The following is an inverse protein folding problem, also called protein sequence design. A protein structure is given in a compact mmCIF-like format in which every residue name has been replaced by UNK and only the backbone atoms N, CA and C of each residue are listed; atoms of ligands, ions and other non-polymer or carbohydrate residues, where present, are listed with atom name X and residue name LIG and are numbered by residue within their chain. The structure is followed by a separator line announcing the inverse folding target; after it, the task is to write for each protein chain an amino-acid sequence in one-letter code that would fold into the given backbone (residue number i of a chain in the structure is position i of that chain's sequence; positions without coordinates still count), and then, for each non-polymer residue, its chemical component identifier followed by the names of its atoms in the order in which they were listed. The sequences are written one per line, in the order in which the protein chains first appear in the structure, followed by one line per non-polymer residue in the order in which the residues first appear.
data_IF_801232696642
#
_entry.id   IF_801232696642
#
_cell.length_a   1.000
_cell.length_b   1.000
_cell.length_c   1.000
_cell.angle_alpha   90.00
_cell.angle_beta   90.00
_cell.angle_gamma   90.00
#
_symmetry.space_group_name_H-M   'P 1'
#
loop_
_entity.id
_entity.type
_entity.pdbx_description
1 polymer ?
#
# COMPACT_ATOMS: atom_id res chain seq x y z
N UNK A 1 -37.12 -10.64 19.28
CA UNK A 1 -36.32 -11.45 20.15
C UNK A 1 -34.91 -10.70 20.24
N UNK A 2 -34.08 -10.61 21.12
CA UNK A 2 -32.62 -10.08 20.68
C UNK A 2 -31.50 -10.44 20.06
N UNK A 3 -30.92 -10.66 19.42
CA UNK A 3 -29.96 -11.26 18.40
C UNK A 3 -28.66 -11.42 19.38
N UNK A 4 -28.53 -12.31 19.86
CA UNK A 4 -27.48 -12.32 20.79
C UNK A 4 -25.64 -12.04 20.09
N UNK A 5 -24.90 -11.67 20.39
CA UNK A 5 -23.44 -11.02 20.32
C UNK A 5 -22.95 -12.43 19.63
N UNK A 6 -22.93 -13.61 19.59
CA UNK A 6 -22.97 -15.00 18.86
C UNK A 6 -23.46 -14.75 17.64
N UNK A 7 -24.20 -14.20 17.74
CA UNK A 7 -24.87 -14.72 16.17
C UNK A 7 -23.87 -13.76 14.83
N UNK A 8 -23.75 -12.46 15.35
CA UNK A 8 -23.15 -11.28 14.82
C UNK A 8 -21.49 -12.06 14.18
N UNK A 9 -21.39 -12.45 15.24
CA UNK A 9 -19.37 -13.55 15.04
C UNK A 9 -19.70 -14.75 14.04
N UNK A 10 -20.86 -15.71 13.78
CA UNK A 10 -21.54 -16.48 13.34
C UNK A 10 -21.68 -16.12 11.96
N UNK A 11 -22.02 -14.77 11.89
CA UNK A 11 -22.35 -14.27 10.10
C UNK A 11 -21.32 -14.04 9.24
N UNK A 12 -20.13 -14.06 9.67
CA UNK A 12 -18.89 -13.52 8.79
C UNK A 12 -18.44 -13.91 8.55
N UNK A 13 -18.41 -15.65 8.98
CA UNK A 13 -17.78 -16.72 8.26
C UNK A 13 -19.25 -17.71 7.63
N UNK A 14 -20.25 -17.23 7.72
CA UNK A 14 -21.51 -18.03 7.03
C UNK A 14 -21.48 -17.65 5.22
N UNK A 15 -21.59 -15.84 5.28
CA UNK A 15 -21.11 -15.40 4.13
C UNK A 15 -20.23 -16.40 3.43
N UNK A 16 -18.72 -16.64 3.77
CA UNK A 16 -17.96 -17.09 3.14
C UNK A 16 -18.02 -18.81 2.44
N UNK A 17 -18.71 -19.37 3.08
CA UNK A 17 -18.92 -20.85 2.92
C UNK A 17 -20.18 -20.38 1.24
N UNK A 18 -21.10 -19.67 1.16
CA UNK A 18 -22.04 -19.78 0.43
C UNK A 18 -21.80 -19.66 -1.42
N UNK A 19 -20.78 -19.22 -1.43
CA UNK A 19 -19.89 -18.62 -2.79
C UNK A 19 -19.89 -19.90 -3.83
N UNK A 20 -19.36 -21.48 -3.25
CA UNK A 20 -18.71 -22.28 -3.88
C UNK A 20 -20.37 -23.44 -4.18
N UNK A 21 -19.98 -23.49 -5.31
CA UNK A 21 -20.80 -24.53 -6.25
C UNK A 21 -20.77 -24.41 -7.86
N UNK A 22 -20.80 -25.66 -8.27
CA UNK A 22 -20.78 -25.81 -9.84
C UNK A 22 -19.83 -25.56 -11.08
N UNK A 23 -19.12 -26.48 -11.78
CA UNK A 23 -18.86 -26.18 -12.98
C UNK A 23 -18.41 -25.51 -14.11
N UNK A 24 -17.49 -25.48 -15.13
CA UNK A 24 -17.27 -26.41 -16.16
C UNK A 24 -18.33 -26.41 -17.46
N UNK A 25 -17.81 -25.86 -18.52
CA UNK A 25 -16.45 -25.88 -19.48
C UNK A 25 -16.76 -24.55 -20.79
N UNK A 26 -15.66 -25.09 -21.53
CA UNK A 26 -14.89 -26.34 -22.49
C UNK A 26 -13.36 -25.07 -23.43
N UNK A 27 -13.89 -25.37 -24.41
CA UNK A 27 -12.08 -24.95 -25.71
C UNK A 27 -13.05 -24.43 -26.81
N UNK A 28 -12.21 -23.83 -27.39
CA UNK A 28 -11.72 -23.87 -28.78
C UNK A 28 -10.85 -22.32 -29.39
N UNK A 29 -10.21 -23.05 -30.39
CA UNK A 29 -8.63 -21.72 -31.14
C UNK A 29 -8.83 -21.44 -32.59
N UNK A 30 -8.32 -20.50 -33.46
CA UNK A 30 -6.66 -20.16 -33.19
C UNK A 30 -6.60 -18.82 -34.03
N UNK A 31 -5.45 -18.15 -33.38
CA UNK A 31 -3.96 -18.20 -34.55
C UNK A 31 -3.31 -19.45 -33.45
N UNK A 32 -1.93 -19.23 -33.67
CA UNK A 32 -0.67 -19.18 -32.14
C UNK A 32 -0.95 -18.40 -31.87
N UNK A 33 -2.31 -18.46 -31.19
CA UNK A 33 -2.31 -17.58 -29.72
C UNK A 33 -1.99 -18.52 -28.55
N UNK A 34 -0.90 -17.96 -27.94
CA UNK A 34 -0.51 -19.19 -26.87
C UNK A 34 -1.18 -18.67 -25.63
N UNK A 35 -2.29 -18.84 -25.18
CA UNK A 35 -3.09 -19.07 -24.07
C UNK A 35 -2.64 -19.41 -22.68
N UNK A 36 -1.73 -18.36 -22.06
CA UNK A 36 -1.12 -18.74 -21.27
C UNK A 36 -1.90 -18.73 -20.02
N UNK A 37 -2.97 -19.81 -19.55
CA UNK A 37 -4.01 -19.43 -18.44
C UNK A 37 -3.21 -19.45 -17.13
N UNK A 38 -3.79 -18.56 -16.20
CA UNK A 38 -3.28 -18.07 -14.95
C UNK A 38 -2.77 -19.53 -13.97
N UNK A 39 -3.96 -20.57 -14.48
CA UNK A 39 -3.99 -21.75 -13.59
C UNK A 39 -4.20 -22.90 -14.51
N UNK A 40 -3.45 -23.87 -14.66
CA UNK A 40 -2.47 -23.87 -13.45
C UNK A 40 -1.38 -23.35 -13.73
N UNK A 41 0.16 -23.17 -13.15
CA UNK A 41 0.78 -22.24 -13.41
C UNK A 41 1.39 -22.85 -14.69
N UNK A 42 1.79 -21.80 -15.54
CA UNK A 42 2.06 -22.55 -16.91
C UNK A 42 3.39 -21.97 -17.22
N UNK A 43 4.10 -22.74 -17.72
CA UNK A 43 5.68 -22.49 -18.45
C UNK A 43 5.20 -23.16 -19.69
N UNK A 44 5.19 -21.88 -20.78
CA UNK A 44 4.96 -21.97 -22.22
C UNK A 44 6.37 -21.59 -23.07
N UNK A 45 6.86 -22.16 -23.54
CA UNK A 45 7.64 -22.06 -24.32
C UNK A 45 7.31 -21.57 -25.93
N UNK A 46 7.94 -20.38 -26.44
CA UNK A 46 7.37 -19.98 -27.79
C UNK A 46 8.29 -20.99 -28.36
N UNK A 47 7.32 -21.16 -29.62
CA UNK A 47 7.92 -22.07 -30.46
C UNK A 47 8.88 -21.27 -31.31
N UNK A 48 9.83 -22.02 -32.25
CA UNK A 48 11.08 -21.40 -32.83
C UNK A 48 10.53 -20.43 -34.17
N UNK A 49 11.18 -19.61 -34.87
CA UNK A 49 10.89 -18.43 -35.98
C UNK A 49 10.64 -19.90 -36.90
N UNK A 50 9.13 -19.78 -37.51
CA UNK A 50 8.81 -20.11 -38.80
C UNK A 50 8.18 -19.21 -39.52
N UNK A 51 8.86 -19.01 -40.95
CA UNK A 51 8.36 -18.02 -41.54
C UNK A 51 6.83 -18.08 -42.10
N UNK A 52 6.21 -17.02 -42.18
CA UNK A 52 4.65 -16.72 -42.46
C UNK A 52 4.88 -17.22 -44.07
N UNK A 53 4.19 -18.12 -44.51
CA UNK A 53 4.64 -18.26 -45.89
C UNK A 53 3.45 -17.42 -46.65
N UNK A 54 4.06 -16.70 -47.70
CA UNK A 54 3.70 -15.77 -48.75
C UNK A 54 4.61 -14.24 -48.79
N UNK A 55 5.79 -14.56 -47.83
CA UNK A 55 6.69 -13.56 -47.75
C UNK A 55 8.18 -13.69 -47.96
N UNK A 56 8.31 -13.35 -49.03
CA UNK A 56 10.38 -13.44 -49.25
C UNK A 56 10.74 -11.98 -48.97
N UNK A 57 11.84 -12.69 -48.10
CA UNK A 57 13.12 -11.58 -47.63
C UNK A 57 12.65 -11.46 -45.84
N UNK A 58 13.49 -11.91 -44.99
CA UNK A 58 13.45 -11.67 -43.76
C UNK A 58 13.15 -10.90 -42.97
N UNK A 59 11.88 -10.76 -42.29
CA UNK A 59 10.90 -9.86 -41.10
C UNK A 59 10.84 -10.15 -40.27
N UNK A 60 10.68 -9.54 -39.12
CA UNK A 60 10.62 -9.96 -38.23
C UNK A 60 9.66 -11.02 -37.36
N UNK A 61 9.93 -11.64 -36.87
CA UNK A 61 9.03 -12.80 -36.60
C UNK A 61 7.47 -12.56 -35.19
N UNK A 62 6.55 -12.78 -35.57
CA UNK A 62 5.68 -12.15 -34.21
C UNK A 62 5.54 -13.37 -33.40
N UNK A 63 5.00 -13.08 -32.62
CA UNK A 63 4.28 -14.44 -31.57
C UNK A 63 3.58 -13.53 -30.08
N UNK A 64 2.47 -13.65 -30.45
CA UNK A 64 0.84 -13.78 -29.16
C UNK A 64 1.05 -14.45 -28.52
N UNK A 65 0.89 -14.06 -26.87
CA UNK A 65 0.83 -14.64 -25.90
C UNK A 65 -0.47 -13.88 -25.09
N UNK A 66 -1.37 -14.31 -24.48
CA UNK A 66 -2.82 -14.36 -24.44
C UNK A 66 -2.88 -14.58 -23.31
N UNK A 67 -2.78 -13.69 -21.86
CA UNK A 67 -2.33 -13.88 -20.31
C UNK A 67 -3.83 -13.92 -20.01
N UNK A 68 -4.47 -14.91 -19.76
CA UNK A 68 -5.54 -15.32 -18.71
C UNK A 68 -5.91 -15.05 -17.33
N UNK A 69 -6.08 -14.23 -16.89
CA UNK A 69 -6.66 -14.12 -15.37
C UNK A 69 -7.74 -14.70 -15.46
N UNK A 70 -8.08 -15.24 -13.82
CA UNK A 70 -9.08 -16.40 -13.26
C UNK A 70 -10.65 -15.30 -13.52
N UNK A 71 -11.04 -15.99 -14.63
CA UNK A 71 -13.19 -15.66 -15.63
C UNK A 71 -13.49 -15.20 -14.17
N UNK A 72 -13.41 -15.21 -12.56
CA UNK A 72 -14.56 -14.31 -11.91
C UNK A 72 -13.57 -14.33 -10.88
N UNK A 73 -14.12 -12.60 -10.14
CA UNK A 73 -13.76 -12.38 -9.00
C UNK A 73 -14.85 -12.91 -7.62
N UNK A 74 -15.82 -13.37 -7.76
CA UNK A 74 -17.01 -13.58 -7.24
C UNK A 74 -16.13 -15.39 -7.12
N UNK A 75 -16.21 -16.01 -7.90
CA UNK A 75 -16.20 -17.05 -7.42
C UNK A 75 -15.04 -17.93 -7.11
N UNK A 76 -13.74 -17.22 -7.32
CA UNK A 76 -12.62 -17.39 -6.62
C UNK A 76 -11.96 -16.46 -6.09
N UNK A 77 -12.54 -15.88 -4.70
CA UNK A 77 -12.03 -14.64 -4.01
C UNK A 77 -10.82 -14.49 -3.09
N UNK A 78 -10.50 -16.00 -2.91
CA UNK A 78 -8.93 -16.37 -2.50
C UNK A 78 -8.34 -15.76 -2.99
N UNK A 79 -8.46 -15.20 -4.30
CA UNK A 79 -6.96 -14.46 -4.83
C UNK A 79 -6.61 -13.27 -4.45
N UNK A 80 -7.37 -12.06 -3.73
CA UNK A 80 -7.93 -10.73 -3.92
C UNK A 80 -6.66 -10.13 -3.33
N UNK A 81 -6.04 -11.14 -2.05
CA UNK A 81 -4.54 -10.61 -1.36
C UNK A 81 -3.80 -11.35 -2.54
N UNK A 82 -3.43 -11.88 -3.48
CA UNK A 82 -2.71 -12.47 -4.24
C UNK A 82 -2.33 -11.25 -5.73
N UNK A 83 -1.02 -11.84 -6.15
CA UNK A 83 -0.61 -10.89 -7.61
C UNK A 83 0.12 -12.17 -8.14
N UNK A 84 -0.30 -12.14 -9.67
CA UNK A 84 0.61 -12.67 -10.58
C UNK A 84 1.74 -11.89 -11.44
N UNK A 85 2.76 -12.39 -10.92
CA UNK A 85 3.61 -12.37 -11.62
C UNK A 85 3.69 -13.34 -12.89
N UNK A 86 4.31 -12.02 -13.91
CA UNK A 86 4.21 -12.46 -15.18
C UNK A 86 6.19 -12.47 -15.30
N UNK A 87 6.73 -13.63 -16.15
CA UNK A 87 8.32 -13.45 -16.23
C UNK A 87 8.33 -14.17 -17.80
N UNK A 88 8.93 -13.49 -18.68
CA UNK A 88 9.61 -13.76 -19.55
C UNK A 88 11.11 -13.93 -19.35
N UNK A 89 11.59 -15.40 -19.73
CA UNK A 89 13.07 -15.54 -20.11
C UNK A 89 13.24 -15.83 -21.31
N UNK A 90 14.54 -15.30 -22.31
CA UNK A 90 14.65 -14.78 -23.61
C UNK A 90 16.55 -15.65 -23.12
N UNK A 91 16.87 -16.66 -24.26
CA UNK A 91 18.28 -16.86 -23.84
C UNK A 91 19.24 -16.28 -24.32
N UNK A 92 19.03 -15.25 -25.60
CA UNK A 92 19.61 -14.56 -26.42
C UNK A 92 18.73 -13.25 -26.66
N UNK A 93 18.68 -12.18 -25.78
CA UNK A 93 17.47 -10.75 -25.84
C UNK A 93 17.62 -10.15 -27.09
N UNK A 94 19.46 -9.87 -27.55
CA UNK A 94 19.76 -8.84 -28.43
C UNK A 94 18.60 -8.33 -29.81
N UNK A 95 18.37 -7.50 -29.91
CA UNK A 95 17.39 -7.43 -30.49
C UNK A 95 15.99 -8.21 -30.36
N UNK A 96 15.23 -8.11 -29.55
CA UNK A 96 14.06 -8.86 -29.33
C UNK A 96 13.45 -7.84 -28.60
N UNK A 97 11.86 -7.55 -28.80
CA UNK A 97 11.08 -6.61 -28.74
C UNK A 97 9.98 -7.17 -28.48
N UNK A 98 9.08 -6.46 -27.19
CA UNK A 98 8.02 -6.66 -26.91
C UNK A 98 7.34 -5.79 -26.51
N UNK A 99 5.82 -5.99 -26.26
CA UNK A 99 4.25 -4.94 -26.15
C UNK A 99 3.66 -5.64 -25.61
N UNK A 100 3.43 -4.79 -24.05
CA UNK A 100 2.36 -5.29 -22.97
C UNK A 100 1.42 -4.72 -23.05
N UNK A 101 0.17 -4.84 -23.83
CA UNK A 101 -0.96 -4.17 -23.78
C UNK A 101 -2.08 -5.03 -23.21
N UNK A 102 -3.29 -3.95 -23.27
CA UNK A 102 -4.75 -4.53 -22.95
C UNK A 102 -5.87 -4.29 -24.25
N UNK A 103 -5.62 -3.82 -25.24
CA UNK A 103 -6.46 -3.49 -26.67
C UNK A 103 -6.23 -5.03 -27.19
N UNK A 104 -7.14 -5.68 -26.98
CA UNK A 104 -7.82 -6.90 -28.05
C UNK A 104 -7.63 -6.06 -29.53
N UNK A 105 -8.16 -4.91 -29.75
CA UNK A 105 -8.36 -4.39 -31.13
C UNK A 105 -6.82 -4.14 -31.88
N UNK A 106 -6.08 -4.11 -30.91
CA UNK A 106 -4.74 -4.37 -31.70
C UNK A 106 -4.08 -5.18 -32.52
N UNK A 107 -4.08 -5.68 -33.47
CA UNK A 107 -3.47 -6.93 -34.40
C UNK A 107 -2.57 -7.40 -33.78
N UNK A 108 -1.98 -8.85 -34.11
CA UNK A 108 -0.07 -9.51 -33.64
C UNK A 108 0.33 -8.60 -34.37
N UNK A 109 1.69 -8.01 -32.96
CA UNK A 109 2.58 -7.08 -33.28
C UNK A 109 2.32 -5.66 -33.75
N UNK A 110 1.09 -5.21 -34.01
CA UNK A 110 0.62 -3.81 -34.41
C UNK A 110 0.81 -2.74 -33.73
N UNK A 111 1.53 -3.11 -32.19
CA UNK A 111 1.62 -2.29 -31.24
C UNK A 111 2.22 -0.91 -31.76
N UNK A 112 1.77 0.39 -31.50
CA UNK A 112 2.33 1.74 -31.76
C UNK A 112 4.07 1.51 -31.37
N UNK A 113 4.96 2.72 -31.87
CA UNK A 113 6.07 2.38 -31.94
C UNK A 113 6.58 2.52 -29.97
N UNK A 114 5.89 3.82 -29.81
CA UNK A 114 6.22 3.63 -28.18
C UNK A 114 5.66 3.13 -27.50
N UNK A 115 5.14 2.09 -27.52
CA UNK A 115 4.65 0.74 -26.83
C UNK A 115 5.46 -0.63 -26.77
N UNK A 116 6.52 -0.36 -27.94
CA UNK A 116 7.51 -1.52 -27.89
C UNK A 116 9.13 -1.02 -26.96
N UNK A 117 9.12 -2.04 -25.87
CA UNK A 117 9.69 -2.34 -25.15
C UNK A 117 10.95 -3.35 -25.33
N UNK A 118 12.50 -2.93 -25.35
CA UNK A 118 13.55 -3.63 -25.85
C UNK A 118 13.80 -4.64 -25.12
N UNK A 119 14.34 -6.09 -24.63
CA UNK A 119 14.59 -7.22 -23.88
C UNK A 119 15.69 -6.53 -22.90
N UNK A 120 15.31 -6.67 -21.59
CA UNK A 120 16.39 -6.08 -21.02
C UNK A 120 17.89 -7.15 -21.07
N UNK A 121 19.17 -6.66 -20.83
CA UNK A 121 20.40 -7.48 -21.48
C UNK A 121 20.39 -8.72 -20.25
N UNK A 122 19.46 -8.97 -19.04
CA UNK A 122 20.02 -10.18 -18.42
C UNK A 122 18.66 -10.81 -18.73
N UNK A 123 18.50 -10.92 -20.01
CA UNK A 123 16.93 -12.14 -20.56
C UNK A 123 16.02 -12.13 -19.93
N UNK A 124 16.04 -11.41 -18.63
CA UNK A 124 14.55 -11.84 -17.70
C UNK A 124 13.70 -10.39 -17.99
N UNK A 125 12.55 -10.64 -18.36
CA UNK A 125 11.33 -8.70 -18.30
C UNK A 125 10.57 -9.77 -17.04
N UNK A 126 10.48 -8.87 -16.36
CA UNK A 126 9.16 -9.18 -15.41
C UNK A 126 8.08 -8.18 -15.35
N UNK A 127 6.96 -8.78 -14.90
CA UNK A 127 5.73 -7.69 -14.87
C UNK A 127 4.92 -8.38 -13.76
N UNK A 128 4.11 -7.75 -12.86
CA UNK A 128 3.04 -7.85 -11.78
C UNK A 128 1.68 -7.35 -12.61
N UNK A 129 0.87 -8.32 -11.86
CA UNK A 129 -0.34 -7.76 -12.66
C UNK A 129 -1.72 -8.56 -11.44
N UNK A 130 -2.97 -7.77 -11.43
CA UNK A 130 -3.85 -8.84 -10.47
C UNK A 130 -4.20 -10.47 -11.24
N UNK A 131 -4.86 -11.23 -10.40
CA UNK A 131 -5.10 -12.81 -10.84
C UNK A 131 -5.73 -12.98 -11.93
N UNK A 132 -7.09 -11.04 -11.99
CA UNK A 132 -8.30 -11.75 -12.89
C UNK A 132 -8.10 -10.53 -13.72
N UNK A 133 -6.61 -10.12 -14.39
CA UNK A 133 -6.76 -9.34 -15.23
C UNK A 133 -6.29 -9.94 -16.96
N UNK A 134 -7.44 -9.14 -17.83
CA UNK A 134 -6.51 -9.64 -19.18
C UNK A 134 -5.45 -8.72 -19.69
N UNK A 135 -4.70 -9.73 -20.69
CA UNK A 135 -3.14 -9.16 -20.83
C UNK A 135 -2.72 -9.17 -22.33
N UNK A 136 -2.18 -8.99 -23.14
CA UNK A 136 -1.58 -9.15 -24.25
C UNK A 136 0.02 -8.65 -24.72
N UNK A 137 0.97 -10.05 -24.81
CA UNK A 137 2.08 -9.90 -24.66
C UNK A 137 2.53 -10.56 -26.49
N UNK A 138 2.43 -9.38 -27.08
CA UNK A 138 3.51 -9.69 -27.96
C UNK A 138 4.86 -9.78 -28.07
N UNK A 139 5.71 -10.51 -28.86
CA UNK A 139 6.74 -10.62 -29.27
C UNK A 139 7.25 -10.49 -30.81
N UNK A 140 8.53 -9.87 -30.50
CA UNK A 140 8.95 -9.31 -32.30
C UNK A 140 10.20 -10.05 -32.27
N UNK A 141 10.72 -10.68 -33.01
CA UNK A 141 12.03 -11.59 -32.76
C UNK A 141 12.62 -11.49 -34.05
N UNK A 142 13.85 -11.70 -33.65
CA UNK A 142 14.76 -11.62 -35.39
C UNK A 142 14.53 -13.24 -35.61
N UNK A 143 15.15 -13.25 -37.36
CA UNK A 143 15.27 -14.34 -38.03
C UNK A 143 16.45 -16.14 -37.55
N UNK A 144 15.82 -16.21 -36.37
CA UNK A 144 17.28 -17.18 -35.26
C UNK A 144 16.94 -17.87 -34.90
N UNK A 145 16.67 -19.49 -35.49
CA UNK A 145 15.46 -20.29 -34.78
C UNK A 145 16.36 -20.85 -33.21
N UNK A 146 17.50 -20.84 -33.14
CA UNK A 146 18.31 -21.04 -31.87
C UNK A 146 17.99 -19.82 -30.71
N UNK A 147 17.31 -19.07 -30.69
CA UNK A 147 16.41 -18.31 -29.76
C UNK A 147 15.33 -19.06 -29.05
N UNK A 148 15.12 -19.22 -27.79
CA UNK A 148 13.76 -19.80 -26.63
C UNK A 148 13.86 -18.48 -26.05
N UNK A 149 12.63 -18.49 -26.19
CA UNK A 149 11.85 -17.17 -24.17
C UNK A 149 10.72 -18.24 -24.13
N UNK A 150 10.61 -18.18 -23.10
CA UNK A 150 9.84 -19.20 -21.83
C UNK A 150 8.72 -18.17 -21.00
N UNK A 151 7.83 -18.40 -21.60
CA UNK A 151 6.76 -16.89 -20.79
C UNK A 151 6.37 -17.61 -19.51
N UNK A 152 6.33 -17.52 -18.28
CA UNK A 152 5.87 -18.25 -17.38
C UNK A 152 5.01 -17.40 -16.15
N UNK A 153 3.86 -18.21 -15.65
CA UNK A 153 3.09 -17.42 -14.50
C UNK A 153 3.36 -17.82 -12.96
N UNK A 154 3.58 -16.89 -12.24
CA UNK A 154 3.28 -17.15 -10.92
C UNK A 154 2.53 -16.37 -10.49
N UNK A 155 1.69 -17.17 -9.05
CA UNK A 155 1.28 -16.39 -8.13
C UNK A 155 1.97 -16.28 -6.50
N UNK A 156 1.83 -15.15 -6.31
CA UNK A 156 1.91 -14.54 -5.08
C UNK A 156 1.29 -14.42 -4.38
N UNK A 157 1.44 -14.31 -2.81
CA UNK A 157 0.77 -13.73 -2.08
C UNK A 157 1.46 -13.08 -1.12
N UNK A 158 0.54 -11.78 -1.31
CA UNK A 158 1.17 -10.93 -0.48
C UNK A 158 0.59 -10.20 0.93
N UNK A 159 1.00 -10.64 1.99
CA UNK A 159 0.97 -10.73 3.12
C UNK A 159 0.36 -9.65 3.63
N UNK A 160 1.79 -8.05 3.24
CA UNK A 160 1.14 -7.09 3.47
C UNK A 160 -0.26 -6.43 3.44
N UNK A 161 -0.32 -6.75 2.16
CA UNK A 161 -2.22 -6.45 2.01
C UNK A 161 -3.29 -6.94 2.69
N UNK A 162 -3.27 -8.07 3.52
CA UNK A 162 -3.84 -8.74 4.22
C UNK A 162 -3.58 -7.57 5.55
N UNK A 163 -2.64 -7.34 6.13
CA UNK A 163 -2.50 -6.15 7.10
C UNK A 163 -2.92 -4.82 6.42
N UNK A 164 -3.17 -4.52 5.53
CA UNK A 164 -3.62 -3.33 5.02
C UNK A 164 -5.61 -3.50 5.27
N UNK A 165 -5.47 -4.70 4.74
CA UNK A 165 -6.76 -5.01 4.85
C UNK A 165 -7.37 -4.94 6.25
N UNK A 166 -6.87 -5.58 7.15
CA UNK A 166 -7.19 -5.81 8.64
C UNK A 166 -7.16 -4.91 9.26
N UNK A 167 -5.97 -3.74 8.91
CA UNK A 167 -6.13 -2.19 9.49
C UNK A 167 -7.07 -1.02 9.10
N UNK A 168 -7.38 -1.59 7.75
CA UNK A 168 -8.33 -0.69 7.48
C UNK A 168 -9.99 -1.36 7.91
N UNK A 169 -10.23 -2.59 8.25
CA UNK A 169 -11.28 -2.70 9.02
C UNK A 169 -11.08 -2.09 10.16
N UNK A 170 -10.42 -2.44 10.86
CA UNK A 170 -10.34 -1.99 12.55
C UNK A 170 -10.76 -0.37 12.31
N UNK A 171 -9.78 0.35 11.67
CA UNK A 171 -9.81 1.69 11.72
C UNK A 171 -11.49 2.03 11.34
N UNK A 172 -12.09 1.64 10.14
CA UNK A 172 -13.77 1.95 9.49
C UNK A 172 -14.22 1.58 10.95
N UNK A 173 -14.03 0.87 11.55
CA UNK A 173 -15.01 -0.05 12.72
C UNK A 173 -14.92 1.38 14.08
N UNK A 174 -13.61 1.39 14.44
CA UNK A 174 -12.97 2.58 15.51
C UNK A 174 -13.07 3.64 15.67
N UNK A 175 -13.32 4.50 13.82
CA UNK A 175 -13.11 6.05 13.33
C UNK A 175 -13.82 6.72 15.18
N UNK A 176 -15.23 6.71 14.88
CA UNK A 176 -16.13 7.06 15.87
C UNK A 176 -15.80 7.26 17.04
N UNK A 177 -15.25 6.32 17.60
CA UNK A 177 -14.93 5.79 19.26
C UNK A 177 -13.44 6.55 19.43
N UNK A 178 -13.22 6.75 18.35
CA UNK A 178 -11.23 7.42 18.64
C UNK A 178 -11.07 8.94 18.23
N UNK A 179 -12.44 9.21 17.65
CA UNK A 179 -12.42 10.52 17.19
C UNK A 179 -13.41 11.92 18.66
N UNK A 180 -13.85 10.73 19.22
CA UNK A 180 -14.82 11.42 20.66
C UNK A 180 -13.79 11.00 21.99
N UNK A 181 -12.80 10.59 21.58
CA UNK A 181 -11.79 9.73 22.74
C UNK A 181 -10.67 10.59 22.86
N UNK A 182 -11.16 11.56 24.39
CA UNK A 182 -9.73 12.66 25.02
C UNK A 182 -8.89 11.86 25.06
N UNK A 183 -8.68 10.63 25.48
CA UNK A 183 -7.41 9.48 25.73
C UNK A 183 -6.56 9.23 24.05
N UNK A 184 -7.78 9.60 23.30
CA UNK A 184 -6.95 9.07 21.92
C UNK A 184 -6.44 10.56 21.56
N UNK A 185 -6.39 11.89 21.76
CA UNK A 185 -5.65 12.90 21.74
C UNK A 185 -4.95 13.16 22.46
N UNK A 186 -4.91 12.95 23.97
CA UNK A 186 -3.84 13.20 24.49
C UNK A 186 -3.01 12.08 25.01
N UNK A 187 -2.99 10.76 24.39
CA UNK A 187 -1.98 9.92 24.65
C UNK A 187 -1.41 10.08 22.69
N UNK A 188 -2.22 10.55 21.93
CA UNK A 188 -1.53 10.93 20.57
C UNK A 188 -0.53 11.37 20.55
N UNK A 189 -0.74 12.95 21.54
CA UNK A 189 -0.14 14.50 21.14
C UNK A 189 1.19 13.68 22.47
N UNK A 190 1.45 12.90 23.21
CA UNK A 190 2.01 12.88 24.61
C UNK A 190 3.26 11.72 23.22
N UNK A 191 2.56 10.59 22.84
CA UNK A 191 3.29 9.90 21.76
C UNK A 191 4.07 10.28 20.45
N UNK A 192 3.34 11.38 19.56
CA UNK A 192 3.95 12.37 18.87
C UNK A 192 5.02 12.87 19.47
N UNK A 193 5.13 13.81 20.65
CA UNK A 193 6.09 13.95 21.55
C UNK A 193 7.32 13.24 21.79
N UNK A 194 7.15 11.76 22.35
CA UNK A 194 8.49 11.19 22.82
C UNK A 194 8.74 10.89 21.89
N UNK A 195 8.21 10.47 20.69
CA UNK A 195 8.88 10.41 19.41
C UNK A 195 9.92 11.14 18.71
N UNK A 196 9.26 12.71 18.71
CA UNK A 196 9.90 13.64 18.56
C UNK A 196 11.52 13.51 19.46
N UNK A 197 11.40 13.60 20.74
CA UNK A 197 12.15 13.31 21.62
C UNK A 197 13.51 12.70 21.19
N UNK A 198 13.24 10.64 21.31
CA UNK A 198 13.61 9.54 20.83
C UNK A 198 14.22 10.07 19.67
N UNK A 199 13.66 10.76 18.09
CA UNK A 199 14.76 10.70 17.09
C UNK A 199 15.85 11.67 17.58
N UNK A 200 15.58 13.06 18.03
CA UNK A 200 16.26 14.23 18.68
C UNK A 200 17.40 13.40 19.21
N UNK A 201 17.56 12.36 20.21
CA UNK A 201 18.07 11.95 21.10
C UNK A 201 18.72 10.72 20.13
N UNK A 202 18.28 10.19 19.61
CA UNK A 202 19.35 9.23 17.86
C UNK A 202 20.03 9.59 17.27
N UNK A 203 19.75 11.16 17.35
CA UNK A 203 19.89 12.40 15.79
C UNK A 203 21.51 12.43 16.72
N UNK A 204 21.25 13.17 18.17
CA UNK A 204 22.70 13.63 19.07
C UNK A 204 23.65 12.30 19.13
N UNK A 205 23.40 11.28 19.48
CA UNK A 205 23.56 9.52 19.95
C UNK A 205 24.50 9.50 18.19
N UNK A 206 23.91 9.70 16.97
CA UNK A 206 24.73 9.23 16.03
C UNK A 206 25.51 10.08 15.78
N UNK A 207 25.52 11.53 16.18
CA UNK A 207 26.87 12.59 16.31
C UNK A 207 27.69 11.96 17.41
N UNK A 208 27.97 11.39 18.29
CA UNK A 208 28.82 11.03 19.48
C UNK A 208 29.71 9.66 18.92
N UNK A 209 28.75 8.83 18.29
CA UNK A 209 29.54 7.72 17.90
C UNK A 209 29.99 7.51 16.15
N UNK A 210 31.27 6.86 16.18
CA UNK A 210 31.97 6.81 14.45
C UNK A 210 31.59 5.72 13.56
N UNK A 211 30.34 6.18 13.29
CA UNK A 211 29.43 4.98 12.45
C UNK A 211 29.70 5.22 10.81
N UNK A 212 31.16 4.71 10.20
CA UNK A 212 30.94 4.92 9.01
C UNK A 212 29.75 4.48 8.07
N UNK A 213 29.66 5.10 7.25
CA UNK A 213 29.40 4.71 5.84
C UNK A 213 28.77 3.84 5.34
N UNK A 214 27.06 3.66 5.20
CA UNK A 214 26.08 3.44 4.40
C UNK A 214 24.67 3.08 4.46
N UNK A 215 23.88 4.28 3.97
CA UNK A 215 22.72 4.16 3.44
C UNK A 215 21.55 5.71 3.40
N UNK A 216 22.68 6.28 2.18
CA UNK A 216 22.01 7.88 2.07
C UNK A 216 21.02 8.36 1.60
N UNK A 217 19.86 7.38 1.43
CA UNK A 217 18.68 8.13 0.84
C UNK A 217 17.55 7.99 2.38
N UNK A 218 17.70 7.12 3.00
CA UNK A 218 16.83 7.27 4.81
C UNK A 218 17.62 7.93 4.99
N UNK A 219 18.84 8.18 5.17
CA UNK A 219 19.69 9.52 5.54
C UNK A 219 19.01 10.63 5.40
N UNK A 220 18.92 10.96 4.04
CA UNK A 220 18.70 11.97 3.42
C UNK A 220 17.45 12.74 3.49
N UNK A 221 16.25 11.69 3.67
CA UNK A 221 14.93 12.12 3.51
C UNK A 221 14.91 12.51 5.83
N UNK A 222 15.61 11.73 6.36
CA UNK A 222 15.74 12.58 7.31
C UNK A 222 15.87 13.70 7.74
N UNK A 223 17.51 13.73 7.10
CA UNK A 223 18.00 14.94 7.10
C UNK A 223 17.31 16.42 6.09
N UNK A 224 16.47 16.18 5.72
CA UNK A 224 15.61 17.42 4.83
C UNK A 224 15.18 17.63 6.39
N UNK A 225 13.87 17.13 6.59
CA UNK A 225 13.04 17.91 7.93
C UNK A 225 13.58 17.63 9.26
N UNK A 226 14.56 16.82 9.71
CA UNK A 226 15.84 16.53 10.64
C UNK A 226 16.90 17.60 10.30
N UNK A 227 17.66 17.95 8.99
CA UNK A 227 18.30 18.93 8.90
C UNK A 227 17.94 19.94 9.21
N UNK A 228 16.31 20.97 8.91
CA UNK A 228 15.80 22.24 8.69
C UNK A 228 15.60 22.78 10.54
N UNK A 229 15.26 21.18 11.37
CA UNK A 229 15.40 21.63 12.58
C UNK A 229 16.91 21.80 13.35
N UNK A 230 17.60 20.81 13.12
CA UNK A 230 19.24 20.72 13.66
C UNK A 230 19.79 21.93 12.83
N UNK A 231 19.74 23.10 12.00
CA UNK A 231 20.01 23.71 11.58
C UNK A 231 19.40 24.93 12.42
N UNK A 232 17.96 25.02 12.78
CA UNK A 232 17.82 26.02 13.88
C UNK A 232 18.64 25.81 14.70
N UNK A 233 18.47 24.33 15.33
CA UNK A 233 18.87 23.87 16.75
C UNK A 233 20.37 24.42 16.30
N UNK A 234 20.98 24.98 15.54
CA UNK A 234 22.67 25.07 15.90
C UNK A 234 22.87 26.59 15.83
N UNK A 235 21.35 27.10 14.84
CA UNK A 235 21.84 28.67 15.23
C UNK A 235 21.03 29.03 16.68
N UNK A 236 20.52 28.88 17.08
CA UNK A 236 20.03 28.37 18.62
C UNK A 236 20.88 28.11 19.24
N UNK A 237 21.76 26.72 19.22
CA UNK A 237 22.75 27.00 19.85
C UNK A 237 23.89 27.41 20.11
N UNK A 238 24.08 28.18 18.97
CA UNK A 238 25.81 29.15 18.71
C UNK A 238 25.01 30.44 19.61
N UNK A 239 23.39 30.93 19.08
CA UNK A 239 23.53 32.14 19.78
C UNK A 239 23.32 32.15 21.12
N UNK A 240 22.63 30.69 22.00
CA UNK A 240 23.12 30.42 23.47
C UNK A 240 24.29 30.22 23.43
N UNK A 241 25.37 29.74 23.28
CA UNK A 241 26.89 29.47 23.69
C UNK A 241 27.54 31.26 23.91
N UNK A 242 27.03 31.81 22.63
CA UNK A 242 27.69 33.29 22.72
C UNK A 242 27.25 33.98 23.69
N UNK A 243 25.85 34.16 24.29
CA UNK A 243 25.37 34.67 25.17
C UNK A 243 26.02 34.24 27.01
N UNK A 244 25.91 32.65 26.83
CA UNK A 244 26.60 32.18 27.66
C UNK A 244 28.64 32.12 28.19
N UNK A 245 28.89 32.78 27.32
CA UNK A 245 30.26 32.96 27.11
C UNK A 245 30.35 34.44 27.47
N UNK A 246 28.88 35.04 27.11
CA UNK A 246 28.87 36.71 27.72
C UNK A 246 28.72 36.45 29.32
N UNK A 247 28.06 35.69 29.72
CA UNK A 247 27.75 35.24 31.02
C UNK A 247 28.61 34.96 31.54
N UNK A 248 30.07 34.70 31.13
CA UNK A 248 31.19 34.15 31.70
C UNK A 248 31.21 32.38 32.03
N UNK A 249 30.13 31.41 31.51
CA UNK A 249 30.14 30.18 31.94
C UNK A 249 31.26 28.94 31.23
N UNK A 250 32.10 28.61 31.86
CA UNK A 250 32.93 27.58 31.69
C UNK A 250 32.54 26.51 30.19
N UNK A 251 33.60 26.29 29.08
CA UNK A 251 33.29 25.29 28.17
C UNK A 251 33.28 23.72 28.71
N UNK A 252 33.46 23.76 29.65
CA UNK A 252 33.25 22.18 30.25
C UNK A 252 32.19 22.00 30.58
N UNK A 253 31.25 23.23 30.49
CA UNK A 253 29.58 23.25 31.62
C UNK A 253 28.60 23.02 30.34
N UNK A 254 29.07 23.01 29.09
CA UNK A 254 28.10 22.90 27.97
C UNK A 254 27.67 21.41 27.32
N UNK A 255 28.33 20.57 28.25
CA UNK A 255 27.51 19.14 27.85
C UNK A 255 25.92 19.15 28.48
N UNK A 256 26.48 19.07 30.11
CA UNK A 256 25.19 19.01 30.86
C UNK A 256 24.15 19.85 31.07
N UNK A 257 24.39 21.24 30.70
CA UNK A 257 23.82 22.71 29.77
C UNK A 257 22.97 22.18 28.97
N UNK A 258 23.68 21.38 27.55
CA UNK A 258 22.64 20.94 26.26
C UNK A 258 21.86 19.72 26.50
N UNK A 259 22.06 18.84 27.47
CA UNK A 259 20.98 17.70 28.39
C UNK A 259 19.96 18.54 28.65
N UNK A 260 20.40 19.20 29.55
CA UNK A 260 19.49 20.26 30.65
C UNK A 260 18.59 21.01 29.66
N UNK A 261 18.88 21.73 28.29
CA UNK A 261 18.56 22.51 27.37
C UNK A 261 17.56 21.35 26.69
N UNK A 262 17.75 20.57 26.00
CA UNK A 262 17.23 18.83 25.50
C UNK A 262 15.66 18.78 26.35
N UNK A 263 16.54 18.27 27.76
CA UNK A 263 14.99 18.16 28.90
C UNK A 263 13.95 19.38 28.94
N UNK A 264 14.39 20.77 29.05
CA UNK A 264 13.46 21.80 28.87
C UNK A 264 12.45 22.23 27.59
N UNK A 265 13.37 21.38 26.37
CA UNK A 265 12.91 21.34 25.33
C UNK A 265 11.67 19.76 25.45
N UNK A 266 11.80 19.17 25.78
CA UNK A 266 10.84 17.87 26.36
C UNK A 266 10.11 18.20 26.99
N UNK A 267 10.09 18.63 27.73
CA UNK A 267 9.07 19.24 29.09
C UNK A 267 7.44 20.30 28.55
N UNK A 268 8.81 21.31 27.67
CA UNK A 268 7.86 22.26 26.85
C UNK A 268 7.05 21.72 25.53
N UNK A 269 7.63 20.78 25.35
CA UNK A 269 6.64 20.01 24.06
C UNK A 269 5.43 18.86 24.73
N UNK A 270 5.35 18.71 26.33
CA UNK A 270 4.77 18.23 27.00
C UNK A 270 3.67 19.12 27.21
N UNK A 271 4.40 20.11 27.85
CA UNK A 271 3.57 21.20 27.96
C UNK A 271 2.40 21.69 27.12
N UNK A 272 2.88 22.32 26.15
CA UNK A 272 2.52 23.06 24.74
C UNK A 272 1.44 22.07 24.14
N UNK A 273 1.71 20.38 24.01
CA UNK A 273 0.67 19.45 23.65
C UNK A 273 0.19 18.95 24.53
N UNK A 274 -0.12 18.98 26.23
CA UNK A 274 -1.34 18.93 26.56
C UNK A 274 -2.20 20.22 26.94
N UNK A 275 -1.42 21.58 27.01
CA UNK A 275 -2.31 22.79 27.02
C UNK A 275 -2.91 23.06 25.16
N UNK A 276 -2.32 22.16 24.37
CA UNK A 276 -2.71 22.48 23.02
C UNK A 276 -4.04 22.14 22.83
N UNK A 277 -4.56 20.24 23.35
CA UNK A 277 -5.33 19.66 23.15
C UNK A 277 -6.39 20.06 24.43
N UNK A 278 -6.19 20.56 25.67
CA UNK A 278 -7.07 21.32 26.59
C UNK A 278 -7.88 22.48 26.24
N UNK A 279 -7.28 23.24 24.96
CA UNK A 279 -7.78 24.59 24.61
C UNK A 279 -8.23 24.34 23.03
N UNK A 280 -8.04 23.50 21.99
CA UNK A 280 -7.92 23.60 20.76
C UNK A 280 -8.80 22.29 20.50
N UNK A 281 -9.09 21.29 21.01
CA UNK A 281 -9.45 19.90 21.07
C UNK A 281 -10.27 19.63 21.91
N UNK A 282 -11.20 20.15 23.34
CA UNK A 282 -11.84 20.02 24.25
C UNK A 282 -13.10 21.12 24.35
N UNK A 283 -13.74 20.99 24.51
CA UNK A 283 -15.28 21.88 24.53
C UNK A 283 -14.79 22.20 25.97
N UNK A 284 -16.35 23.17 26.07
CA UNK A 284 -16.01 23.94 27.52
C UNK A 284 -16.60 22.59 29.00
N UNK A 285 -17.11 21.69 28.49
CA UNK A 285 -17.73 20.61 29.22
C UNK A 285 -16.50 19.08 29.54
N UNK A 286 -15.64 19.64 29.10
CA UNK A 286 -14.49 18.80 29.01
C UNK A 286 -14.26 17.63 28.03
N UNK A 287 -15.35 17.49 26.91
CA UNK A 287 -16.00 16.56 26.01
C UNK A 287 -14.59 16.78 24.73
N UNK A 288 -14.53 16.23 23.77
CA UNK A 288 -13.96 16.47 22.68
C UNK A 288 -15.25 17.69 21.85
N UNK A 289 -14.24 18.62 21.11
CA UNK A 289 -15.25 19.06 20.47
C UNK A 289 -15.92 18.79 19.11
N UNK A 290 -17.10 19.19 18.70
CA UNK A 290 -17.70 18.20 17.91
C UNK A 290 -17.32 18.05 16.29
N UNK A 291 -17.11 19.42 15.98
CA UNK A 291 -16.00 19.82 14.68
C UNK A 291 -15.07 19.02 15.02
N UNK A 292 -14.30 19.27 15.61
CA UNK A 292 -12.80 18.52 15.95
C UNK A 292 -12.79 17.10 15.69
N UNK A 293 -13.66 16.33 16.61
CA UNK A 293 -14.39 15.19 16.40
C UNK A 293 -15.25 14.55 15.24
N UNK A 294 -15.92 15.18 14.27
CA UNK A 294 -16.53 15.18 12.75
C UNK A 294 -15.11 15.07 11.92
N UNK A 295 -14.28 16.12 12.36
CA UNK A 295 -13.33 16.20 11.32
C UNK A 295 -12.52 15.04 11.06
N UNK A 296 -11.92 14.30 12.18
CA UNK A 296 -11.04 13.09 12.73
C UNK A 296 -12.04 11.73 12.48
N UNK A 297 -13.14 11.66 12.68
CA UNK A 297 -13.69 10.40 12.56
C UNK A 297 -13.88 10.40 10.46
N UNK A 298 -13.58 11.69 9.74
CA UNK A 298 -13.72 11.94 8.57
C UNK A 298 -11.89 11.45 8.16
N UNK A 299 -11.06 11.89 8.58
CA UNK A 299 -10.06 11.62 8.53
C UNK A 299 -9.71 10.16 8.98
N UNK A 300 -9.92 9.47 9.85
CA UNK A 300 -9.85 7.69 10.06
C UNK A 300 -10.58 7.08 8.87
N UNK A 301 -11.48 7.81 8.52
CA UNK A 301 -12.40 7.28 7.51
C UNK A 301 -11.55 7.02 6.40
N UNK A 302 -11.00 8.41 5.53
CA UNK A 302 -10.38 8.11 4.49
C UNK A 302 -9.10 7.61 4.48
N UNK A 303 -8.65 7.45 5.75
CA UNK A 303 -6.94 6.67 5.86
C UNK A 303 -7.33 5.12 5.88
N UNK A 304 -8.65 4.58 5.78
CA UNK A 304 -8.97 3.14 6.21
C UNK A 304 -9.51 2.78 4.69
N UNK A 305 -10.23 4.06 4.26
CA UNK A 305 -10.58 3.44 2.51
C UNK A 305 -9.23 3.08 1.80
N UNK A 306 -8.61 4.19 2.02
CA UNK A 306 -6.94 4.08 1.18
C UNK A 306 -6.47 2.47 1.35
N UNK A 307 -5.89 2.07 3.25
CA UNK A 307 -5.73 0.90 3.28
C UNK A 307 -6.48 -0.49 2.83
N UNK A 308 -7.97 0.02 2.48
CA UNK A 308 -8.82 -1.04 2.22
C UNK A 308 -8.83 -1.37 0.35
N UNK A 309 -8.44 -0.22 -0.24
CA UNK A 309 -8.50 0.06 -1.46
C UNK A 309 -7.09 -0.71 -1.59
N UNK A 310 -5.89 -0.65 -1.01
CA UNK A 310 -4.45 -0.86 -1.46
C UNK A 310 -4.51 -2.56 -1.34
N UNK A 311 -5.47 -2.56 -0.56
CA UNK A 311 -5.77 -4.50 -0.46
C UNK A 311 -5.90 -5.67 -1.03
N UNK A 312 -5.77 -4.77 -2.28
CA UNK A 312 -5.53 -5.99 -3.93
C UNK A 312 -5.01 -5.18 -4.98
N UNK A 313 -4.53 -6.05 -5.72
CA UNK A 313 -4.20 -5.08 -7.15
C UNK A 313 -5.76 -5.11 -7.89
N UNK A 314 -6.31 -5.69 -7.71
CA UNK A 314 -7.52 -5.15 -8.44
C UNK A 314 -8.57 -4.17 -7.70
N UNK A 315 -8.76 -3.22 -8.77
CA UNK A 315 -9.31 -2.47 -7.92
C UNK A 315 -10.81 -2.51 -8.17
N UNK A 316 -11.21 -2.92 -9.22
CA UNK A 316 -12.76 -3.53 -9.11
C UNK A 316 -13.41 -4.05 -7.68
N UNK A 317 -12.21 -5.20 -7.19
CA UNK A 317 -12.74 -5.76 -5.98
C UNK A 317 -12.64 -5.13 -4.88
N UNK A 318 -10.86 -4.61 -4.85
CA UNK A 318 -10.75 -3.72 -3.78
C UNK A 318 -12.13 -2.43 -3.45
N UNK A 319 -12.82 -2.04 -4.58
CA UNK A 319 -13.80 -0.74 -4.04
C UNK A 319 -14.94 -1.53 -4.43
N UNK A 320 -14.99 -2.86 -4.50
CA UNK A 320 -16.71 -3.59 -3.47
C UNK A 320 -16.40 -4.24 -2.65
N UNK A 321 -15.08 -4.58 -1.91
CA UNK A 321 -14.97 -4.48 -0.87
C UNK A 321 -15.27 -3.25 0.24
N UNK A 322 -14.82 -1.74 -0.04
CA UNK A 322 -14.56 -0.41 0.49
C UNK A 322 -15.84 -0.70 0.71
N UNK A 323 -16.95 -0.41 -0.76
CA UNK A 323 -18.75 -0.14 -0.37
C UNK A 323 -19.01 -1.23 0.47
N UNK A 324 -18.81 -2.44 0.89
CA UNK A 324 -19.26 -3.97 1.43
C UNK A 324 -18.93 -3.31 2.73
N UNK A 325 -18.02 -3.15 3.53
CA UNK A 325 -17.25 -2.27 4.56
C UNK A 325 -18.24 -0.54 4.83
N UNK A 326 -18.47 -0.12 4.05
CA UNK A 326 -19.26 1.33 4.45
C UNK A 326 -20.86 0.93 4.27
N UNK A 327 -21.36 0.10 3.77
CA UNK A 327 -22.76 -0.27 3.98
C UNK A 327 -22.81 -0.92 5.60
N UNK A 328 -21.46 -1.70 5.73
CA UNK A 328 -21.43 -2.58 7.32
C UNK A 328 -21.68 -1.14 8.13
N UNK A 329 -20.70 -0.48 8.29
CA UNK A 329 -20.58 0.66 8.92
C UNK A 329 -21.84 1.29 9.23
N UNK A 330 -22.48 1.84 7.96
CA UNK A 330 -23.62 2.23 7.97
C UNK A 330 -24.98 1.40 9.05
N UNK A 331 -25.11 0.40 8.42
CA UNK A 331 -26.21 -0.54 9.53
C UNK A 331 -25.91 -0.55 11.02
N UNK A 332 -24.56 -0.67 10.96
CA UNK A 332 -23.96 -0.49 12.84
C UNK A 332 -24.33 0.58 13.44
N UNK A 333 -24.29 1.61 12.75
CA UNK A 333 -24.93 2.86 13.13
C UNK A 333 -25.93 2.88 13.42
N UNK A 334 -26.87 2.73 12.78
CA UNK A 334 -28.46 2.77 12.85
C UNK A 334 -28.87 1.80 13.64
N UNK A 335 -28.20 0.58 13.83
CA UNK A 335 -29.06 -0.62 14.59
C UNK A 335 -28.31 0.27 16.25
N UNK A 336 -26.86 0.52 16.50
CA UNK A 336 -26.75 1.22 17.40
C UNK A 336 -27.49 2.39 18.08
N UNK A 337 -27.90 3.34 16.98
CA UNK A 337 -28.64 4.54 17.47
C UNK A 337 -30.30 4.51 17.90
N UNK A 338 -30.61 2.85 17.08
CA UNK A 338 -31.92 2.34 17.42
C UNK A 338 -31.81 1.06 18.73
N UNK A 339 -31.03 1.13 19.36
CA UNK A 339 -30.70 0.47 20.58
C UNK A 339 -30.63 1.39 21.81
N UNK A 340 -29.94 2.49 21.47
CA UNK A 340 -29.73 3.47 22.70
C UNK A 340 -31.28 4.20 22.37
N UNK A 341 -31.58 4.71 21.34
CA UNK A 341 -33.66 4.87 21.38
C UNK A 341 -34.22 4.25 22.43
N UNK A 342 -33.77 2.67 22.21
CA UNK A 342 -35.33 2.07 22.85
C UNK A 342 -34.36 1.53 24.16
N UNK A 343 -33.68 1.89 24.54
CA UNK A 343 -33.14 1.75 26.27
C UNK A 343 -33.43 3.54 26.77
N UNK A 344 -33.65 4.40 26.33
CA UNK A 344 -34.16 5.93 26.55
C UNK A 344 -35.34 6.04 26.58
N UNK A 345 -35.63 5.39 25.66
CA UNK A 345 -37.65 5.86 25.82
C UNK A 345 -38.04 4.50 26.24
N UNK A 346 -37.88 2.92 26.50
CA UNK A 346 -38.15 1.86 26.97
C UNK A 346 -38.36 2.33 28.15
N UNK A 347 -38.68 3.23 29.42
CA UNK A 347 -38.42 3.51 30.81
C UNK A 347 -39.07 4.26 31.06
N UNK A 348 -40.47 4.52 30.27
CA UNK A 348 -41.92 5.59 30.50
C UNK A 348 -42.75 4.85 30.47
#
# INVERSE_FOLDING_TARGET
MPLSHRNLLLFIPSVIVLVVTSAAALSVSTPVELTVTSHPPASVHLPHARPLAGGGTAGPYCTRVLLQGRPSRIRDPSRFFHALRLRANATRPHGLELCFHRNATVGPCKCAASQWQKMPKSGLWMQVISPYDYRILDFRMPADPSRSVVVSTEEEFLLHRVVFFVVGLVLMVVAHTLSESVVFYYGGAMTIGIFLVILIILFQGMKLLPTGRKSSLAIFAYSSVVGMTTYFLHYLSGMLRSVLVEIGIAEDMHNPLGIFALVCVVLAGAWFGYWGVRKLVLAEDGSVDEGVAYFVEWAILIVSAVMILQSSLDYLFAFAALIFCVIIKAIARIEGKSKVLHYIFGFL
#
